data_IF_968029979633
#
_entry.id   IF_968029979633
#
_cell.length_a   1.000
_cell.length_b   1.000
_cell.length_c   1.000
_cell.angle_alpha   90.00
_cell.angle_beta   90.00
_cell.angle_gamma   90.00
#
_symmetry.space_group_name_H-M   'P 1'
#
loop_
_entity.id
_entity.type
_entity.pdbx_description
1 polymer ?
#
# COMPACT_ATOMS: atom_id res chain seq x y z
N UNK A 1 -13.48 -63.20 -93.13
CA UNK A 1 -13.19 -61.62 -92.81
C UNK A 1 -13.72 -61.36 -91.56
N UNK A 2 -12.90 -61.13 -90.20
CA UNK A 2 -13.74 -60.67 -89.30
C UNK A 2 -12.67 -59.74 -88.91
N UNK A 3 -13.33 -58.76 -88.50
CA UNK A 3 -12.40 -57.06 -88.25
C UNK A 3 -12.61 -57.13 -86.57
N UNK A 4 -11.78 -57.36 -85.77
CA UNK A 4 -11.20 -57.24 -84.54
C UNK A 4 -11.12 -55.62 -83.99
N UNK A 5 -12.14 -55.42 -83.05
CA UNK A 5 -12.11 -54.40 -82.65
C UNK A 5 -11.42 -53.40 -81.71
N UNK A 6 -10.33 -53.02 -81.14
CA UNK A 6 -9.72 -52.44 -80.43
C UNK A 6 -9.87 -51.33 -79.56
N UNK A 7 -10.45 -51.80 -78.06
CA UNK A 7 -10.72 -50.94 -77.23
C UNK A 7 -9.49 -49.97 -76.49
N UNK A 8 -9.81 -48.75 -76.42
CA UNK A 8 -8.35 -48.11 -75.79
C UNK A 8 -8.65 -48.19 -74.30
N UNK A 9 -7.57 -47.88 -73.22
CA UNK A 9 -7.47 -48.15 -72.02
C UNK A 9 -7.49 -46.60 -71.87
N UNK A 10 -8.47 -46.82 -70.59
CA UNK A 10 -8.75 -45.35 -69.97
C UNK A 10 -7.29 -44.82 -68.77
N UNK A 11 -6.87 -44.00 -68.98
CA UNK A 11 -6.00 -43.35 -67.92
C UNK A 11 -6.47 -43.10 -66.38
N UNK A 12 -6.79 -43.90 -65.74
CA UNK A 12 -7.47 -43.17 -64.11
C UNK A 12 -6.15 -42.39 -63.71
N UNK A 13 -6.66 -41.27 -63.52
CA UNK A 13 -6.12 -39.96 -63.46
C UNK A 13 -5.52 -40.15 -61.67
N UNK A 14 -4.93 -40.92 -60.97
CA UNK A 14 -4.87 -40.32 -59.59
C UNK A 14 -4.96 -39.53 -59.14
N UNK A 15 -5.61 -38.72 -58.67
CA UNK A 15 -6.04 -37.18 -57.50
C UNK A 15 -4.81 -37.49 -56.51
N UNK A 16 -3.60 -36.86 -56.29
CA UNK A 16 -2.82 -36.78 -55.11
C UNK A 16 -3.29 -36.03 -54.32
N UNK A 17 -4.03 -35.99 -52.68
CA UNK A 17 -3.97 -34.88 -52.14
C UNK A 17 -3.02 -34.03 -51.79
N UNK A 18 -3.41 -32.72 -51.89
CA UNK A 18 -2.62 -31.44 -51.65
C UNK A 18 -2.24 -31.64 -49.67
N UNK A 19 -1.25 -31.42 -49.51
CA UNK A 19 -0.48 -31.02 -48.46
C UNK A 19 -0.89 -29.68 -47.59
N UNK A 20 -1.25 -28.86 -48.33
CA UNK A 20 -1.71 -27.42 -48.07
C UNK A 20 -2.38 -27.18 -46.18
N UNK A 21 -3.27 -28.00 -45.59
CA UNK A 21 -3.86 -27.18 -44.68
C UNK A 21 -3.30 -27.88 -43.20
N UNK A 22 -2.28 -28.07 -43.46
CA UNK A 22 -1.58 -28.83 -41.41
C UNK A 22 -0.07 -28.01 -41.51
N UNK A 23 -0.08 -27.90 -42.75
CA UNK A 23 1.37 -26.78 -42.76
C UNK A 23 1.26 -25.60 -42.43
N UNK A 24 0.15 -24.87 -42.70
CA UNK A 24 -0.37 -23.41 -42.55
C UNK A 24 -0.58 -23.15 -41.37
N UNK A 25 -1.24 -24.09 -39.98
CA UNK A 25 -1.44 -24.52 -39.08
C UNK A 25 -0.58 -24.39 -38.07
N UNK A 26 0.63 -24.81 -38.37
CA UNK A 26 2.27 -25.60 -37.63
C UNK A 26 2.51 -23.66 -37.82
N UNK A 27 2.56 -23.17 -39.09
CA UNK A 27 3.26 -22.05 -39.06
C UNK A 27 3.02 -20.91 -38.55
N UNK A 28 1.54 -20.39 -38.11
CA UNK A 28 0.86 -19.41 -37.27
C UNK A 28 1.17 -20.02 -36.32
N UNK A 29 0.80 -21.09 -35.61
CA UNK A 29 1.48 -21.40 -33.97
C UNK A 29 3.35 -21.26 -33.52
N UNK A 30 3.75 -21.36 -34.22
CA UNK A 30 5.03 -21.23 -34.39
C UNK A 30 5.78 -19.82 -34.20
N UNK A 31 4.84 -18.96 -34.82
CA UNK A 31 4.92 -17.28 -35.25
C UNK A 31 4.02 -16.67 -33.79
N UNK A 32 3.25 -17.18 -33.16
CA UNK A 32 2.63 -16.95 -32.03
C UNK A 32 3.14 -17.01 -31.20
N UNK A 33 4.53 -18.02 -30.95
CA UNK A 33 5.15 -17.96 -29.72
C UNK A 33 5.84 -16.66 -29.23
N UNK A 34 7.27 -16.11 -29.95
CA UNK A 34 7.80 -15.28 -30.13
C UNK A 34 7.19 -13.93 -29.36
N UNK A 35 5.96 -13.43 -30.05
CA UNK A 35 4.82 -12.19 -29.61
C UNK A 35 4.54 -12.43 -28.22
N UNK A 36 4.16 -13.98 -27.40
CA UNK A 36 3.48 -14.04 -26.42
C UNK A 36 4.66 -13.72 -25.42
N UNK A 37 5.84 -15.09 -25.81
CA UNK A 37 6.91 -14.73 -24.79
C UNK A 37 7.41 -12.94 -24.76
N UNK A 38 7.35 -12.25 -25.91
CA UNK A 38 8.07 -10.98 -25.65
C UNK A 38 6.56 -10.17 -24.67
N UNK A 39 5.75 -10.29 -24.91
CA UNK A 39 4.95 -9.31 -24.20
C UNK A 39 4.73 -10.31 -22.70
N UNK A 40 4.92 -11.32 -22.14
CA UNK A 40 4.89 -11.55 -20.95
C UNK A 40 6.24 -11.19 -20.18
N UNK A 41 7.66 -10.87 -20.97
CA UNK A 41 8.67 -10.54 -20.59
C UNK A 41 8.89 -9.11 -20.36
N UNK A 42 8.01 -8.04 -21.57
CA UNK A 42 7.48 -6.55 -21.57
C UNK A 42 6.64 -6.49 -20.07
N UNK A 43 5.67 -7.30 -19.84
CA UNK A 43 4.69 -7.11 -18.72
C UNK A 43 5.38 -6.77 -17.26
N UNK A 44 5.99 -8.27 -17.30
CA UNK A 44 6.89 -8.35 -16.22
C UNK A 44 7.91 -7.52 -15.75
N UNK A 45 8.95 -6.84 -16.70
CA UNK A 45 9.61 -6.29 -16.28
C UNK A 45 9.04 -4.53 -16.18
N UNK A 46 7.89 -4.02 -16.98
CA UNK A 46 7.33 -2.95 -16.40
C UNK A 46 6.69 -3.04 -15.03
N UNK A 47 6.43 -4.28 -14.51
CA UNK A 47 5.47 -4.42 -13.18
C UNK A 47 6.67 -4.10 -12.38
N UNK A 48 8.06 -4.92 -12.64
CA UNK A 48 9.49 -4.90 -11.26
C UNK A 48 9.58 -3.40 -11.46
N UNK A 49 9.61 -2.78 -12.84
CA UNK A 49 10.48 -1.38 -12.60
C UNK A 49 9.20 -0.61 -11.69
N UNK A 50 8.41 -0.95 -12.16
CA UNK A 50 7.06 0.29 -11.59
C UNK A 50 7.14 -0.15 -9.74
N UNK A 51 7.45 -1.26 -9.12
CA UNK A 51 7.02 -2.00 -8.10
C UNK A 51 7.96 -1.04 -7.29
N UNK A 52 9.65 -1.11 -8.30
CA UNK A 52 10.75 -0.55 -7.29
C UNK A 52 10.57 1.08 -7.30
N UNK A 53 10.50 1.39 -8.85
CA UNK A 53 10.07 3.05 -8.72
C UNK A 53 8.65 3.84 -7.38
N UNK A 54 7.67 3.12 -7.37
CA UNK A 54 7.04 3.17 -6.12
C UNK A 54 7.60 2.97 -4.58
N UNK A 55 8.45 1.97 -4.68
CA UNK A 55 8.72 1.83 -3.44
C UNK A 55 10.00 2.64 -2.98
N UNK A 56 10.79 3.07 -3.77
CA UNK A 56 11.89 3.65 -3.16
C UNK A 56 11.97 4.79 -4.04
N UNK A 57 11.33 5.51 -5.08
CA UNK A 57 11.45 6.74 -5.26
C UNK A 57 10.02 7.75 -4.81
N UNK A 58 8.55 7.14 -5.43
CA UNK A 58 7.36 7.60 -5.14
C UNK A 58 7.01 7.66 -3.53
N UNK A 59 6.95 6.43 -2.60
CA UNK A 59 6.91 6.39 -1.83
C UNK A 59 7.34 7.16 -0.47
N UNK A 60 8.59 8.27 -0.54
CA UNK A 60 9.10 8.60 -0.29
C UNK A 60 8.58 10.15 -0.16
N UNK A 61 8.40 10.52 -1.23
CA UNK A 61 7.80 11.78 -2.06
C UNK A 61 6.44 11.92 -2.00
N UNK A 62 5.52 11.09 -1.73
CA UNK A 62 4.22 11.03 -1.54
C UNK A 62 4.09 11.44 0.21
N UNK A 63 4.62 10.55 1.16
CA UNK A 63 5.18 10.55 2.67
C UNK A 63 5.40 12.20 2.79
N UNK A 64 6.07 12.84 2.11
CA UNK A 64 6.83 14.14 2.71
C UNK A 64 5.76 15.18 2.07
N UNK A 65 5.04 15.09 1.18
CA UNK A 65 3.86 15.69 0.61
C UNK A 65 2.91 15.88 1.61
N UNK A 66 2.37 14.38 1.52
CA UNK A 66 1.29 14.49 2.99
C UNK A 66 1.30 14.88 4.35
N UNK A 67 2.90 14.86 4.51
CA UNK A 67 3.44 15.40 5.61
C UNK A 67 3.50 17.05 5.84
N UNK A 68 3.88 17.06 4.95
CA UNK A 68 3.67 18.80 4.59
C UNK A 68 2.56 19.72 4.54
N UNK A 69 1.53 19.22 3.79
CA UNK A 69 0.59 19.73 3.85
C UNK A 69 -0.40 19.15 4.84
N UNK A 70 -0.47 18.03 5.30
CA UNK A 70 -1.14 17.75 6.91
C UNK A 70 -0.51 18.98 8.17
N UNK A 71 0.99 18.64 8.15
CA UNK A 71 1.63 20.19 9.08
C UNK A 71 0.98 21.47 8.89
N UNK A 72 0.21 21.92 7.92
CA UNK A 72 -0.13 23.56 7.31
C UNK A 72 -1.42 22.99 8.11
N UNK A 73 -2.22 22.28 7.47
CA UNK A 73 -3.67 22.14 7.82
C UNK A 73 -3.55 22.35 9.34
N UNK A 74 -2.92 21.02 10.24
CA UNK A 74 -2.66 20.77 11.92
C UNK A 74 -2.71 22.10 11.87
N UNK A 75 -1.42 22.88 11.60
CA UNK A 75 -0.73 24.47 12.30
C UNK A 75 -2.15 25.57 12.38
N UNK A 76 -2.86 25.35 11.36
CA UNK A 76 -4.15 26.23 11.25
C UNK A 76 -4.78 25.99 12.18
N UNK A 77 -5.19 24.46 11.86
CA UNK A 77 -6.81 24.16 13.02
C UNK A 77 -6.16 24.74 14.82
N UNK A 78 -5.03 23.98 14.78
CA UNK A 78 -3.93 24.35 16.13
C UNK A 78 -4.25 26.14 16.38
N UNK A 79 -4.06 26.72 15.41
CA UNK A 79 -3.81 28.30 15.37
C UNK A 79 -5.47 28.30 15.76
N UNK A 80 -6.80 28.25 15.36
CA UNK A 80 -8.23 28.55 15.25
C UNK A 80 -8.79 28.07 16.57
N UNK A 81 -8.23 27.21 16.94
CA UNK A 81 -8.60 26.39 18.14
C UNK A 81 -9.87 24.87 17.94
N UNK A 82 -9.28 24.90 16.72
CA UNK A 82 -10.70 23.88 16.07
C UNK A 82 -10.09 22.28 15.49
N UNK A 83 -8.98 22.25 15.85
CA UNK A 83 -8.47 20.65 16.19
C UNK A 83 -9.47 19.87 16.72
N UNK A 84 -9.60 18.60 16.13
CA UNK A 84 -10.64 17.79 16.81
C UNK A 84 -10.36 16.75 18.52
N UNK A 85 -10.65 17.26 19.10
CA UNK A 85 -10.21 17.19 20.68
C UNK A 85 -11.14 14.89 20.81
N UNK A 86 -11.96 15.04 20.33
CA UNK A 86 -12.70 13.34 20.43
C UNK A 86 -12.64 12.61 18.82
N UNK A 87 -13.68 11.78 18.67
CA UNK A 87 -13.79 10.87 17.49
C UNK A 87 -14.46 11.64 16.66
N UNK A 88 -14.77 12.83 16.96
CA UNK A 88 -15.85 13.72 15.99
C UNK A 88 -15.84 15.14 16.12
N UNK A 89 -15.80 15.40 14.78
CA UNK A 89 -15.77 17.07 14.63
C UNK A 89 -16.61 17.52 15.20
N UNK A 90 -16.26 19.08 15.50
CA UNK A 90 -17.46 20.35 16.16
C UNK A 90 -18.87 20.06 15.59
N UNK A 91 -19.22 19.83 14.50
CA UNK A 91 -20.99 19.14 14.00
C UNK A 91 -21.20 17.81 14.60
N UNK A 92 -20.23 17.04 15.10
CA UNK A 92 -20.89 15.71 16.02
C UNK A 92 -20.14 14.51 15.05
N UNK A 93 -20.41 14.67 13.98
CA UNK A 93 -19.63 13.79 12.70
C UNK A 93 -18.41 12.94 12.88
N UNK A 94 -18.33 11.81 12.49
CA UNK A 94 -16.89 10.73 12.83
C UNK A 94 -16.28 11.73 11.90
N UNK A 95 -14.88 11.28 12.39
CA UNK A 95 -13.73 12.24 11.92
C UNK A 95 -13.71 11.34 10.63
N UNK A 96 -13.02 12.26 9.30
CA UNK A 96 -12.75 11.08 8.21
C UNK A 96 -11.32 10.36 8.09
N UNK A 97 -11.19 9.35 7.71
CA UNK A 97 -9.75 8.66 7.59
C UNK A 97 -8.90 9.62 7.13
N UNK A 98 -7.21 9.83 7.35
CA UNK A 98 -6.51 10.96 7.01
C UNK A 98 -6.48 12.21 7.20
N UNK A 99 -7.53 12.16 8.24
CA UNK A 99 -7.77 13.92 9.25
C UNK A 99 -6.38 14.17 9.52
N UNK A 100 -5.60 14.80 9.54
CA UNK A 100 -4.32 15.45 10.52
C UNK A 100 -4.86 15.81 12.06
N UNK A 101 -4.57 14.82 13.49
CA UNK A 101 -4.83 15.01 14.37
C UNK A 101 -3.99 15.69 15.42
N UNK A 102 -2.65 15.21 15.37
CA UNK A 102 -1.87 15.72 16.26
C UNK A 102 -0.10 15.92 15.46
N UNK A 103 0.16 16.20 16.46
CA UNK A 103 2.16 16.01 16.02
C UNK A 103 3.25 14.99 16.97
N UNK A 104 3.20 13.89 16.67
CA UNK A 104 4.31 13.19 17.42
C UNK A 104 6.01 13.78 17.09
N UNK A 105 6.59 14.11 18.54
CA UNK A 105 7.78 14.28 18.39
C UNK A 105 8.76 13.59 19.14
N UNK A 106 9.69 12.57 18.34
CA UNK A 106 10.74 11.69 19.29
C UNK A 106 11.59 12.30 19.03
N UNK A 107 12.26 12.95 19.88
CA UNK A 107 13.88 13.55 19.54
C UNK A 107 15.14 12.51 19.27
N UNK A 108 15.16 11.48 20.42
CA UNK A 108 16.40 10.55 20.21
C UNK A 108 15.73 9.80 18.59
N UNK A 109 14.91 9.44 17.94
CA UNK A 109 14.96 8.95 16.65
C UNK A 109 14.57 10.36 15.17
N UNK A 110 14.99 11.42 16.01
CA UNK A 110 14.54 12.49 14.94
C UNK A 110 13.23 12.55 14.05
N UNK A 111 12.45 11.94 14.71
CA UNK A 111 11.19 11.97 14.08
C UNK A 111 10.25 13.30 14.69
N UNK A 112 9.20 13.72 13.44
CA UNK A 112 8.80 14.45 14.22
C UNK A 112 7.78 14.68 12.66
N UNK A 113 6.26 13.82 12.97
CA UNK A 113 5.00 13.38 12.22
C UNK A 113 4.13 13.99 12.53
N UNK A 114 3.36 14.15 11.54
CA UNK A 114 1.91 14.84 11.86
C UNK A 114 1.24 13.01 12.00
N UNK A 115 0.17 12.77 13.03
CA UNK A 115 -0.46 11.41 13.08
C UNK A 115 -2.14 11.84 12.61
N UNK A 116 -2.40 10.78 11.50
CA UNK A 116 -3.40 11.25 10.68
C UNK A 116 -4.81 10.27 11.70
N UNK A 117 -5.80 10.62 11.64
CA UNK A 117 -7.14 9.66 11.87
C UNK A 117 -7.55 8.26 10.84
N UNK A 118 -6.77 7.04 11.57
CA UNK A 118 -7.26 6.17 10.95
C UNK A 118 -6.00 4.92 10.82
N UNK A 119 -5.86 3.49 10.44
CA UNK A 119 -5.12 3.15 10.16
C UNK A 119 -4.71 2.20 9.48
N UNK A 120 -6.03 2.19 8.21
CA UNK A 120 -5.37 1.70 6.79
C UNK A 120 -4.69 2.07 6.10
N UNK A 121 -3.82 1.17 5.05
CA UNK A 121 -2.96 1.58 3.87
C UNK A 121 -2.81 3.00 3.38
N UNK A 122 -3.93 3.67 3.18
CA UNK A 122 -3.84 4.84 2.47
C UNK A 122 -3.53 5.68 3.59
N UNK A 123 -4.29 5.86 4.89
CA UNK A 123 -3.70 7.03 6.16
C UNK A 123 -2.02 6.42 5.92
N UNK A 124 -1.62 5.65 6.56
CA UNK A 124 -0.59 5.07 7.00
C UNK A 124 0.85 5.11 5.52
N UNK A 125 0.20 5.44 4.48
CA UNK A 125 0.73 5.69 3.71
C UNK A 125 1.74 7.43 3.58
N UNK A 126 0.22 8.40 4.32
CA UNK A 126 0.43 9.98 4.80
C UNK A 126 1.62 9.75 5.97
N UNK A 127 1.49 9.49 6.69
CA UNK A 127 2.65 9.11 7.74
C UNK A 127 1.89 8.45 9.21
N UNK A 128 2.07 8.27 10.56
CA UNK A 128 1.62 7.75 11.51
C UNK A 128 -0.01 7.40 11.60
N UNK A 129 -0.77 6.86 11.94
CA UNK A 129 -1.98 6.79 12.18
C UNK A 129 -2.36 6.39 13.49
N UNK A 130 -3.43 7.70 14.07
CA UNK A 130 -4.42 6.71 15.52
C UNK A 130 -5.11 6.04 14.96
N UNK A 131 -5.27 4.97 15.90
CA UNK A 131 -6.53 3.74 16.07
C UNK A 131 -7.85 4.34 16.37
N UNK A 132 -8.54 4.38 15.44
CA UNK A 132 -10.02 5.16 16.12
C UNK A 132 -10.77 4.75 17.00
N UNK A 133 -10.83 3.22 17.33
CA UNK A 133 -11.42 2.65 18.13
C UNK A 133 -10.58 3.18 19.90
N UNK A 134 -9.78 4.05 19.87
CA UNK A 134 -9.18 4.43 20.87
C UNK A 134 -8.55 6.02 21.23
N UNK A 135 -8.75 6.01 22.73
CA UNK A 135 -8.73 7.62 23.10
C UNK A 135 -7.63 8.41 22.13
N UNK A 136 -7.56 10.29 22.47
CA UNK A 136 -6.56 10.36 22.25
C UNK A 136 -5.54 10.44 22.69
N UNK A 137 -4.43 10.88 22.77
CA UNK A 137 -3.30 11.03 23.73
C UNK A 137 -3.34 11.72 24.16
N UNK A 138 -3.28 12.07 25.56
CA UNK A 138 -3.41 13.01 26.86
C UNK A 138 -4.80 12.41 27.53
N UNK A 139 -5.53 11.84 26.99
CA UNK A 139 -6.89 11.60 27.79
C UNK A 139 -6.57 10.45 28.61
N UNK A 140 -7.52 10.23 29.73
CA UNK A 140 -7.50 9.00 30.51
C UNK A 140 -7.47 7.25 29.93
N UNK A 141 -6.58 7.07 29.60
CA UNK A 141 -7.01 5.30 28.84
C UNK A 141 -5.84 5.18 28.03
N UNK A 142 -5.89 4.22 27.22
CA UNK A 142 -5.10 3.83 26.26
C UNK A 142 -5.60 4.68 25.07
N UNK A 143 -4.77 4.96 24.14
CA UNK A 143 -4.35 5.29 22.78
C UNK A 143 -3.43 4.74 21.63
N UNK A 144 -3.90 4.25 20.85
CA UNK A 144 -2.95 3.68 19.75
C UNK A 144 -2.88 4.53 18.49
N UNK A 145 -1.28 4.69 18.34
CA UNK A 145 -0.44 5.30 17.01
C UNK A 145 0.47 3.89 16.87
N UNK A 146 0.12 3.62 15.10
CA UNK A 146 0.52 2.67 14.15
C UNK A 146 1.57 3.71 13.58
N UNK A 147 2.72 3.08 12.76
CA UNK A 147 2.94 3.41 11.60
C UNK A 147 4.37 2.73 11.22
N UNK A 148 4.79 2.51 9.71
CA UNK A 148 4.94 1.69 8.83
C UNK A 148 6.22 1.83 9.38
N UNK A 149 7.51 0.50 9.48
CA UNK A 149 8.95 0.36 9.97
C UNK A 149 9.70 0.61 8.47
N UNK A 150 9.07 0.65 7.05
CA UNK A 150 10.12 0.40 6.19
C UNK A 150 9.91 1.47 4.96
N UNK A 151 8.36 1.33 4.18
CA UNK A 151 7.68 1.89 3.11
C UNK A 151 7.44 3.91 3.40
N UNK A 152 7.09 4.15 2.62
CA UNK A 152 6.62 5.34 2.84
C UNK A 152 7.49 6.55 3.73
N UNK A 153 8.52 6.52 3.93
CA UNK A 153 9.57 7.28 4.66
C UNK A 153 10.13 6.52 6.21
N UNK A 154 8.97 5.02 6.49
CA UNK A 154 9.23 4.22 7.82
C UNK A 154 9.51 5.05 9.06
N UNK A 155 8.29 5.72 9.27
CA UNK A 155 8.55 6.82 9.88
C UNK A 155 8.51 5.84 11.94
N UNK A 156 8.50 4.56 11.81
CA UNK A 156 8.94 4.03 12.89
C UNK A 156 9.71 3.01 12.34
N UNK A 157 10.67 3.29 11.59
CA UNK A 157 11.66 2.03 11.75
C UNK A 157 12.74 1.78 12.75
N UNK A 158 13.04 3.17 13.35
CA UNK A 158 13.57 2.59 14.97
C UNK A 158 12.94 2.88 15.69
N UNK A 159 11.58 2.97 16.00
CA UNK A 159 10.87 2.28 17.20
C UNK A 159 11.72 1.69 18.17
N UNK A 160 12.33 0.46 18.05
CA UNK A 160 12.93 -0.49 18.81
C UNK A 160 14.18 -0.01 19.49
N UNK A 161 14.65 1.22 19.05
CA UNK A 161 16.18 2.17 19.71
C UNK A 161 15.54 2.86 20.58
N UNK A 162 14.03 3.01 21.14
CA UNK A 162 13.98 3.29 22.48
C UNK A 162 13.95 2.71 23.04
N UNK A 163 14.27 3.27 24.70
CA UNK A 163 14.48 2.06 26.05
C UNK A 163 13.27 2.72 26.76
N UNK A 164 13.04 1.74 28.12
CA UNK A 164 12.59 2.33 28.96
C UNK A 164 12.94 3.04 29.66
N UNK A 165 12.34 4.53 30.31
CA UNK A 165 12.63 5.51 30.75
C UNK A 165 13.03 6.82 29.49
N UNK A 166 12.99 6.45 28.50
CA UNK A 166 13.29 7.33 27.17
C UNK A 166 11.54 8.42 27.25
N UNK A 167 11.97 9.40 26.68
CA UNK A 167 10.49 10.66 26.41
C UNK A 167 10.73 10.89 24.99
N UNK A 168 9.26 10.99 24.60
CA UNK A 168 8.20 11.81 23.90
C UNK A 168 7.35 12.72 23.89
N UNK A 169 7.15 13.54 23.04
CA UNK A 169 5.97 14.60 23.03
C UNK A 169 4.91 14.39 21.96
N UNK A 170 3.85 14.28 22.05
CA UNK A 170 2.55 14.79 21.53
C UNK A 170 1.57 15.98 21.82
N UNK A 171 1.79 16.52 20.53
CA UNK A 171 0.70 17.84 20.46
C UNK A 171 -1.05 17.74 19.94
N UNK A 172 -1.79 17.89 20.72
CA UNK A 172 -2.91 18.02 20.26
C UNK A 172 -3.93 18.87 20.34
N UNK A 173 -4.88 18.70 19.73
CA UNK A 173 -5.92 20.23 20.48
C UNK A 173 -6.14 20.51 22.09
N UNK A 174 -5.92 19.66 22.34
CA UNK A 174 -6.11 19.47 23.94
C UNK A 174 -4.30 19.96 24.87
N UNK A 175 -3.73 20.12 24.70
CA UNK A 175 -2.78 20.69 24.43
C UNK A 175 -1.20 20.05 23.93
N UNK A 176 0.12 19.98 24.97
CA UNK A 176 1.36 19.47 25.07
C UNK A 176 1.43 18.39 25.99
N UNK A 177 1.67 16.92 25.48
CA UNK A 177 1.83 15.60 26.24
C UNK A 177 2.77 14.96 26.12
N UNK A 178 3.49 14.72 27.58
CA UNK A 178 4.96 14.23 27.38
C UNK A 178 4.73 12.50 27.83
N UNK A 179 5.28 11.93 27.09
CA UNK A 179 5.02 9.99 27.83
C UNK A 179 6.31 9.88 27.85
N UNK A 180 6.49 8.92 28.88
CA UNK A 180 7.71 8.09 28.92
C UNK A 180 7.58 6.81 28.73
N UNK A 181 8.84 6.04 27.79
CA UNK A 181 8.79 4.76 27.38
C UNK A 181 8.75 3.87 29.04
N UNK A 182 7.80 2.72 29.03
CA UNK A 182 7.46 2.03 30.09
C UNK A 182 8.21 0.66 29.65
N UNK A 183 7.95 0.07 28.37
CA UNK A 183 8.57 -1.23 27.85
C UNK A 183 8.17 -1.10 26.41
N UNK A 184 8.96 -2.57 25.63
CA UNK A 184 8.57 -3.21 24.25
C UNK A 184 8.10 -4.32 24.55
N UNK A 185 7.04 -5.05 23.55
CA UNK A 185 6.50 -5.44 23.37
C UNK A 185 6.32 -6.54 22.48
N UNK A 186 6.68 -7.88 22.15
CA UNK A 186 6.41 -8.59 20.85
C UNK A 186 4.77 -9.06 20.62
N UNK A 187 4.67 -10.23 19.78
CA UNK A 187 3.68 -10.89 19.65
C UNK A 187 3.64 -11.79 21.22
N UNK A 188 2.66 -12.22 21.71
CA UNK A 188 2.76 -13.23 23.00
C UNK A 188 3.49 -13.18 23.97
N UNK A 189 4.04 -12.04 24.31
CA UNK A 189 4.46 -11.01 25.12
C UNK A 189 2.97 -10.12 26.31
N UNK A 190 3.33 -10.51 27.24
CA UNK A 190 2.16 -10.17 28.55
C UNK A 190 1.32 -8.05 28.09
N UNK A 191 0.81 -8.13 27.93
CA UNK A 191 0.44 -6.70 28.29
C UNK A 191 0.45 -6.29 29.53
N UNK A 192 1.17 -4.61 29.58
CA UNK A 192 1.23 -4.60 30.82
C UNK A 192 0.07 -3.97 31.37
N UNK A 193 -0.39 -3.87 32.93
CA UNK A 193 -1.64 -3.37 33.57
C UNK A 193 -1.57 -2.33 33.05
N UNK A 194 -3.20 -2.22 32.66
CA UNK A 194 -4.14 -0.75 32.46
C UNK A 194 -3.34 0.17 33.36
N UNK A 195 -3.53 1.54 32.50
CA UNK A 195 -3.42 2.71 33.26
C UNK A 195 -4.62 2.95 34.47
N UNK A 196 -3.88 3.46 35.98
CA UNK A 196 -4.61 3.68 36.64
C UNK A 196 -5.80 4.74 36.10
N UNK A 197 -6.85 4.96 36.83
CA UNK A 197 -8.09 5.91 36.23
C UNK A 197 -7.47 7.44 36.30
N UNK A 198 -7.82 8.03 35.63
CA UNK A 198 -7.20 9.45 35.30
C UNK A 198 -5.35 9.74 34.63
N UNK A 199 -5.26 8.44 34.78
CA UNK A 199 -3.56 7.99 33.73
C UNK A 199 -3.94 8.13 32.26
N UNK A 200 -2.85 8.17 31.14
CA UNK A 200 -2.76 8.25 30.04
C UNK A 200 -2.14 7.37 29.34
N UNK A 201 -1.92 6.82 28.34
CA UNK A 201 -0.72 5.55 27.99
C UNK A 201 -1.23 5.57 26.21
N UNK A 202 -0.04 6.08 25.53
CA UNK A 202 0.06 6.06 24.57
C UNK A 202 1.05 4.25 24.23
N UNK A 203 0.35 3.13 23.21
CA UNK A 203 1.08 2.29 22.45
C UNK A 203 1.39 2.84 21.31
N UNK A 204 2.91 2.74 20.59
CA UNK A 204 2.87 3.15 19.53
C UNK A 204 3.32 1.39 18.53
N UNK A 205 2.87 1.52 17.46
CA UNK A 205 3.06 0.19 17.15
C UNK A 205 3.52 0.33 15.70
N UNK A 206 4.13 -0.88 15.28
CA UNK A 206 5.51 -0.68 13.82
C UNK A 206 5.59 -2.47 13.72
N UNK A 207 5.81 -2.59 12.47
CA UNK A 207 6.28 -4.11 12.13
C UNK A 207 7.64 -4.37 12.61
N UNK A 208 7.96 -5.48 12.70
CA UNK A 208 9.37 -6.21 12.91
C UNK A 208 10.19 -7.41 12.14
N UNK A 209 10.78 -7.37 11.58
CA UNK A 209 11.71 -7.94 11.15
C UNK A 209 12.28 -7.11 10.06
N UNK A 210 13.15 -8.03 9.09
CA UNK A 210 13.60 -6.61 7.85
C UNK A 210 12.79 -6.17 7.30
N UNK A 211 12.95 -5.02 6.20
CA UNK A 211 12.12 -3.83 6.13
C UNK A 211 11.41 -4.97 4.71
N UNK A 212 10.11 -4.86 4.20
CA UNK A 212 9.34 -5.72 3.74
C UNK A 212 8.77 -7.36 4.04
N UNK A 213 9.59 -6.88 4.80
CA UNK A 213 9.39 -9.21 4.93
C UNK A 213 8.72 -9.01 7.12
N UNK A 214 7.68 -8.55 7.25
CA UNK A 214 7.39 -8.33 8.41
C UNK A 214 7.45 -9.85 9.11
N UNK A 215 7.77 -10.27 10.10
CA UNK A 215 8.02 -11.19 11.25
C UNK A 215 6.86 -11.02 12.42
N UNK A 216 6.47 -10.16 12.23
CA UNK A 216 5.52 -9.63 13.73
C UNK A 216 5.25 -8.30 14.02
N UNK A 217 4.55 -7.52 15.18
CA UNK A 217 4.36 -6.47 15.58
C UNK A 217 5.25 -6.16 16.86
N UNK A 218 5.73 -4.88 16.73
CA UNK A 218 6.67 -4.23 18.10
C UNK A 218 5.38 -3.74 18.39
N UNK A 219 5.06 -3.33 20.02
CA UNK A 219 4.67 -2.55 20.36
C UNK A 219 5.45 -1.61 21.79
N UNK A 220 5.00 -0.41 21.54
CA UNK A 220 5.75 0.28 22.38
C UNK A 220 5.20 0.95 22.99
N UNK A 221 4.81 0.67 24.78
CA UNK A 221 4.21 0.93 26.04
C UNK A 221 4.49 2.36 26.44
N UNK A 222 3.97 3.41 26.46
CA UNK A 222 4.76 5.18 27.21
C UNK A 222 3.61 5.72 28.32
N UNK A 223 3.47 5.77 29.29
CA UNK A 223 2.56 6.14 30.14
C UNK A 223 3.14 8.02 30.21
N UNK A 224 1.91 8.80 30.09
CA UNK A 224 1.58 10.25 30.66
C UNK A 224 2.11 10.40 31.93
N UNK A 225 3.62 10.93 31.64
CA UNK A 225 3.94 11.77 32.74
C UNK A 225 3.08 13.17 33.21
N UNK A 226 2.05 13.66 33.22
CA UNK A 226 1.30 14.40 34.02
C UNK A 226 0.06 14.29 34.24
N UNK A 227 -0.67 14.79 34.30
CA UNK A 227 -2.05 14.86 34.43
C UNK A 227 -2.81 14.75 33.01
N UNK A 228 -3.74 13.77 33.22
CA UNK A 228 -4.63 13.15 31.90
C UNK A 228 -5.69 14.78 31.42
N UNK A 229 -5.81 14.76 29.87
CA UNK A 229 -7.19 15.88 29.54
C UNK A 229 -8.09 15.45 29.78
N UNK A 230 -9.34 16.35 30.03
CA UNK A 230 -10.65 15.76 29.60
C UNK A 230 -11.09 14.73 28.47
N UNK A 231 -11.48 13.26 28.99
CA UNK A 231 -11.87 12.48 28.41
C UNK A 231 -13.45 11.90 27.58
N UNK A 232 -13.62 12.52 26.37
CA UNK A 232 -15.07 12.40 26.03
C UNK A 232 -14.87 10.83 25.81
N UNK A 233 -16.24 10.06 25.88
CA UNK A 233 -16.96 9.49 25.52
C UNK A 233 -16.55 8.85 24.25
N UNK A 234 -16.35 7.50 24.02
CA UNK A 234 -15.65 7.27 22.84
C UNK A 234 -17.44 6.83 21.87
N UNK A 235 -16.82 6.88 20.89
CA UNK A 235 -18.16 6.74 19.55
C UNK A 235 -17.84 5.70 18.96
N UNK A 236 -16.47 5.00 18.38
CA UNK A 236 -16.11 3.43 17.87
C UNK A 236 -15.83 2.76 18.98
N UNK A 237 -17.00 1.69 19.33
CA UNK A 237 -16.67 0.85 20.33
C UNK A 237 -15.43 0.42 19.78
N UNK A 238 -14.56 0.04 20.92
CA UNK A 238 -13.37 -1.13 20.92
C UNK A 238 -13.63 -2.04 20.02
N UNK A 239 -12.51 -3.02 19.17
CA UNK A 239 -12.60 -3.71 18.12
C UNK A 239 -13.66 -3.97 17.27
N UNK A 240 -14.20 -2.95 16.77
CA UNK A 240 -15.31 -2.75 15.90
C UNK A 240 -14.90 -2.02 15.23
N UNK A 241 -13.64 -2.31 14.36
CA UNK A 241 -12.91 -1.18 13.17
C UNK A 241 -12.89 -2.54 12.52
N UNK A 242 -12.80 -2.10 10.69
CA UNK A 242 -12.52 -2.76 9.54
C UNK A 242 -11.06 -3.34 9.78
N UNK A 243 -11.33 -4.63 9.20
CA UNK A 243 -10.02 -5.76 9.29
C UNK A 243 -8.92 -5.05 8.23
N UNK A 244 -9.13 -3.75 7.54
CA UNK A 244 -8.05 -2.97 7.04
C UNK A 244 -7.05 -2.37 7.80
N UNK A 245 -7.74 -2.10 9.00
CA UNK A 245 -7.20 -0.69 9.98
C UNK A 245 -6.26 -1.46 11.20
N UNK A 246 -6.30 -2.91 10.92
CA UNK A 246 -6.03 -4.40 11.83
C UNK A 246 -4.55 -4.03 11.98
N UNK A 247 -3.47 -4.17 12.51
CA UNK A 247 -1.98 -4.42 11.94
C UNK A 247 -1.87 -5.47 11.39
N UNK A 248 -1.09 -5.09 10.52
CA UNK A 248 -0.45 -6.27 9.68
C UNK A 248 -1.70 -6.56 8.29
N UNK A 249 -2.99 -6.06 8.65
CA UNK A 249 -3.43 -6.23 7.84
C UNK A 249 -3.33 -5.57 6.45
N UNK A 250 -3.51 -5.92 4.84
CA UNK A 250 -3.84 -5.47 3.77
C UNK A 250 -5.25 -5.37 3.50
N UNK A 251 -5.43 -3.93 2.96
CA UNK A 251 -6.85 -3.59 2.11
C UNK A 251 -7.20 -4.69 0.82
N UNK A 252 -7.82 -5.71 1.74
CA UNK A 252 -8.33 -7.20 0.43
C UNK A 252 -9.62 -6.33 -0.50
N UNK A 253 -9.95 -5.13 -0.39
CA UNK A 253 -10.95 -5.06 -1.21
C UNK A 253 -10.77 -4.67 -2.40
N UNK A 254 -9.10 -4.00 -2.30
CA UNK A 254 -8.51 -3.38 -4.12
C UNK A 254 -8.05 -4.43 -4.79
N UNK A 255 -8.13 -5.53 -4.53
CA UNK A 255 -8.12 -7.06 -5.17
C UNK A 255 -8.26 -6.86 -6.75
N UNK A 256 -9.49 -6.26 -6.61
CA UNK A 256 -10.50 -6.25 -8.49
C UNK A 256 -9.62 -5.56 -8.97
N UNK A 257 -9.39 -4.04 -8.67
CA UNK A 257 -8.63 -2.94 -9.26
C UNK A 257 -6.93 -3.34 -9.66
N UNK A 258 -6.65 -4.27 -8.91
CA UNK A 258 -5.15 -4.51 -9.46
C UNK A 258 -5.95 -5.62 -10.54
N UNK A 259 -6.65 -6.44 -10.78
CA UNK A 259 -6.78 -7.16 -11.78
C UNK A 259 -7.30 -6.66 -13.00
N UNK A 260 -7.84 -5.29 -12.89
CA UNK A 260 -8.47 -4.44 -14.15
C UNK A 260 -6.82 -4.00 -14.35
N UNK A 261 -6.19 -3.42 -13.72
CA UNK A 261 -4.79 -2.48 -13.97
C UNK A 261 -3.77 -3.42 -14.72
N UNK A 262 -3.46 -4.85 -14.27
CA UNK A 262 -3.17 -6.08 -15.03
C UNK A 262 -3.69 -6.60 -16.12
N UNK A 263 -4.85 -6.41 -16.38
CA UNK A 263 -5.19 -6.47 -17.57
C UNK A 263 -5.13 -5.72 -18.50
N UNK A 264 -5.16 -4.28 -18.42
CA UNK A 264 -4.91 -3.19 -19.09
C UNK A 264 -3.27 -3.19 -19.24
N UNK A 265 -2.41 -3.25 -18.16
CA UNK A 265 -0.87 -3.77 -18.70
C UNK A 265 -0.80 -4.46 -19.53
N UNK A 266 -1.38 -5.86 -19.65
CA UNK A 266 -1.09 -6.67 -20.09
C UNK A 266 -1.48 -6.20 -21.76
N UNK A 267 -2.69 -5.86 -22.01
CA UNK A 267 -3.36 -5.68 -23.04
C UNK A 267 -2.58 -4.13 -23.84
N UNK A 268 -2.27 -3.43 -23.13
CA UNK A 268 -0.81 -2.48 -23.47
C UNK A 268 0.12 -2.65 -24.65
N UNK A 269 0.62 -3.66 -23.16
CA UNK A 269 1.96 -4.83 -23.89
C UNK A 269 2.09 -5.51 -24.78
N UNK A 270 0.44 -6.40 -25.09
CA UNK A 270 0.43 -6.86 -26.34
C UNK A 270 0.58 -6.02 -27.29
N UNK A 271 -0.48 -4.56 -27.39
CA UNK A 271 -0.71 -3.66 -28.24
C UNK A 271 1.06 -3.04 -28.46
N UNK A 272 2.22 -2.91 -27.49
CA UNK A 272 3.50 -2.46 -28.14
C UNK A 272 4.12 -3.19 -28.79
N UNK A 273 3.93 -4.57 -28.45
CA UNK A 273 4.59 -5.97 -29.25
C UNK A 273 4.08 -5.68 -30.70
N UNK A 274 2.91 -5.79 -30.57
CA UNK A 274 2.57 -5.68 -32.25
C UNK A 274 2.55 -4.42 -32.88
N UNK A 275 2.81 -3.83 -32.59
CA UNK A 275 3.28 -2.35 -32.72
C UNK A 275 4.71 -2.19 -33.93
N UNK A 276 5.50 -3.20 -32.13
CA UNK A 276 7.26 -3.06 -32.86
C UNK A 276 6.85 -3.82 -33.88
N UNK A 277 6.48 -4.93 -34.30
CA UNK A 277 6.44 -5.67 -35.42
C UNK A 277 6.11 -4.76 -36.59
N UNK A 278 5.04 -3.39 -36.58
CA UNK A 278 3.84 -3.02 -37.40
C UNK A 278 4.73 -1.68 -37.56
N UNK A 279 5.24 -1.32 -37.04
CA UNK A 279 5.83 0.35 -37.22
C UNK A 279 6.78 0.63 -36.89
N UNK A 280 7.85 -0.27 -36.53
CA UNK A 280 9.23 -0.26 -36.25
C UNK A 280 9.75 0.23 -34.65
N UNK A 281 10.93 -0.25 -34.15
CA UNK A 281 11.24 0.10 -33.10
C UNK A 281 11.16 1.62 -32.47
N UNK A 282 11.43 2.92 -32.94
CA UNK A 282 11.52 4.30 -32.73
C UNK A 282 10.04 4.81 -32.14
N UNK A 283 8.87 4.44 -33.46
CA UNK A 283 8.01 5.18 -33.13
C UNK A 283 7.24 4.52 -32.09
N UNK A 284 7.63 3.09 -31.58
CA UNK A 284 6.61 2.08 -30.42
C UNK A 284 7.21 2.55 -28.92
N UNK A 285 8.64 3.21 -28.76
CA UNK A 285 9.39 3.16 -27.83
C UNK A 285 8.53 4.75 -27.55
N UNK A 286 8.32 5.36 -28.63
CA UNK A 286 7.81 6.91 -28.50
C UNK A 286 6.53 7.06 -27.61
N UNK A 287 5.49 6.08 -28.45
CA UNK A 287 4.09 5.93 -28.29
C UNK A 287 3.85 5.37 -27.18
N UNK A 288 4.45 4.22 -26.48
CA UNK A 288 4.19 3.58 -25.57
C UNK A 288 4.86 3.35 -24.20
N UNK A 289 5.78 3.85 -23.68
CA UNK A 289 6.87 4.32 -22.68
C UNK A 289 6.29 4.97 -21.69
N UNK A 290 4.95 6.08 -22.11
CA UNK A 290 4.39 6.74 -21.28
C UNK A 290 3.17 6.22 -20.64
N UNK A 291 2.35 5.49 -21.53
CA UNK A 291 1.08 4.70 -20.93
C UNK A 291 1.64 3.42 -20.56
N UNK A 292 2.54 2.42 -20.73
CA UNK A 292 3.02 1.03 -20.05
C UNK A 292 3.74 2.32 -18.52
N UNK A 293 4.32 2.94 -18.51
CA UNK A 293 4.84 3.62 -17.12
C UNK A 293 3.93 4.06 -16.45
N UNK A 294 2.51 4.32 -17.03
CA UNK A 294 1.46 4.91 -16.12
C UNK A 294 0.51 3.98 -15.81
N UNK A 295 0.51 2.95 -16.50
CA UNK A 295 -0.37 2.00 -16.17
C UNK A 295 0.92 0.57 -15.04
N UNK A 296 2.09 0.77 -15.55
CA UNK A 296 2.99 0.39 -14.43
C UNK A 296 2.79 0.82 -13.15
N UNK A 297 2.94 2.49 -12.91
CA UNK A 297 2.42 2.73 -11.71
C UNK A 297 1.43 2.91 -10.88
N UNK A 298 0.18 2.73 -11.51
CA UNK A 298 -0.79 2.53 -10.69
C UNK A 298 -1.31 0.83 -10.56
N UNK A 299 -0.73 0.00 -11.23
CA UNK A 299 -0.72 -1.48 -10.90
C UNK A 299 0.17 -1.40 -9.73
N UNK A 300 1.77 -1.26 -9.17
CA UNK A 300 2.40 -1.00 -8.57
C UNK A 300 1.83 -0.22 -6.87
N UNK A 301 1.23 0.98 -7.05
CA UNK A 301 -0.02 1.95 -6.28
C UNK A 301 -0.85 0.36 -5.63
N UNK A 302 -1.92 -0.09 -6.67
CA UNK A 302 -2.67 -0.54 -6.17
C UNK A 302 -2.00 -2.10 -5.06
N UNK A 303 -0.77 -2.33 -5.76
CA UNK A 303 -0.24 -3.40 -5.53
C UNK A 303 0.22 -3.43 -3.66
N UNK A 304 1.09 -2.01 -3.48
CA UNK A 304 1.15 -1.38 -2.35
C UNK A 304 0.06 -1.55 -0.95
N UNK A 305 -0.84 -0.96 -1.45
CA UNK A 305 -2.45 -1.31 -0.74
C UNK A 305 -2.27 -2.00 0.07
N UNK A 306 -2.24 -4.00 -0.68
CA UNK A 306 -2.61 -5.05 -0.62
C UNK A 306 -1.55 -5.07 0.21
N UNK A 307 -0.13 -4.96 0.48
CA UNK A 307 0.93 -4.88 1.90
C UNK A 307 0.42 -5.06 2.79
N UNK A 308 0.67 -5.63 3.81
CA UNK A 308 0.58 -5.46 5.30
C UNK A 308 0.58 -3.86 5.46
N UNK A 309 -0.39 -3.23 5.97
CA UNK A 309 -0.29 -1.75 6.40
C UNK A 309 0.84 -1.25 7.12
N UNK A 310 2.02 -2.01 7.98
CA UNK A 310 2.99 -1.73 9.00
C UNK A 310 4.21 -1.91 8.23
N UNK A 311 3.93 -2.21 7.02
CA UNK A 311 5.22 -2.18 6.62
C UNK A 311 6.02 -1.35 5.97
#
# INVERSE_FOLDING_TARGET
MTATIDTPAGTQKTVRPSPGSKTAKANKRALLGPYVTAGALLTISVLLIGICAQLVLLSPLQHRAAQSSGFDKLRAELAAGTVAVSQTDQQGRLLRPGTPLMLLEIPKLHVREVVFEGTDSDVLAKGPGHRRDTLLPGQAGTSVIMGRAAAYGGPFRHLADLAPGDTFRITTGQGRFTFRVLDQRHAGDRAPTAPAAGKGRVVLMTATGPPYLPKGVLRLDADLTGAAADTPALRIAPDSLPSSELPLRGDSVVWWQVVLWLQALAAASAAAVWAWFRWGRRQTWIVFTGPLGAIGLQVAEQVTRLLPNLL
#
